data_IF_899140355412
#
_entry.id   IF_899140355412
#
_cell.length_a   1.000
_cell.length_b   1.000
_cell.length_c   1.000
_cell.angle_alpha   90.00
_cell.angle_beta   90.00
_cell.angle_gamma   90.00
#
_symmetry.space_group_name_H-M   'P 1'
#
loop_
_entity.id
_entity.type
_entity.pdbx_description
1 polymer ?
#
# COMPACT_ATOMS: atom_id res chain seq x y z
N UNK A 1 -0.37 10.80 21.50
CA UNK A 1 -0.59 9.93 20.32
C UNK A 1 0.19 9.33 19.33
N UNK A 2 0.54 8.14 18.94
CA UNK A 2 1.94 8.19 18.14
C UNK A 2 1.20 8.67 16.80
N UNK A 3 2.47 8.52 15.91
CA UNK A 3 2.65 8.87 14.55
C UNK A 3 1.53 7.80 13.84
N UNK A 4 2.07 6.32 13.95
CA UNK A 4 0.94 5.83 13.87
C UNK A 4 -0.69 5.74 14.03
N UNK A 5 -0.71 6.05 15.44
CA UNK A 5 -2.05 6.70 15.91
C UNK A 5 -3.05 8.06 15.06
N UNK A 6 -2.04 9.23 14.63
CA UNK A 6 -2.55 10.14 14.04
C UNK A 6 -3.19 9.36 12.17
N UNK A 7 -2.00 8.67 12.08
CA UNK A 7 -2.24 8.33 10.37
C UNK A 7 -3.61 7.63 10.13
N UNK A 8 -3.56 6.63 11.01
CA UNK A 8 -5.25 5.91 11.54
C UNK A 8 -6.61 7.04 11.51
N UNK A 9 -6.03 8.03 12.84
CA UNK A 9 -7.54 9.01 12.68
C UNK A 9 -7.56 9.63 11.31
N UNK A 10 -6.37 10.19 10.60
CA UNK A 10 -7.28 10.67 9.47
C UNK A 10 -7.73 9.77 8.41
N UNK A 11 -7.51 8.86 8.03
CA UNK A 11 -7.09 7.82 7.22
C UNK A 11 -8.72 7.63 7.59
N UNK A 12 -9.10 7.25 9.11
CA UNK A 12 -11.09 6.84 9.17
C UNK A 12 -11.83 7.96 9.20
N UNK A 13 -11.36 9.65 9.15
CA UNK A 13 -11.96 10.33 9.10
C UNK A 13 -12.00 10.90 7.57
N UNK A 14 -11.11 10.78 7.28
CA UNK A 14 -11.40 10.67 5.26
C UNK A 14 -12.17 9.92 4.83
N UNK A 15 -12.44 8.50 5.15
CA UNK A 15 -13.18 7.64 4.85
C UNK A 15 -14.34 7.93 5.29
N UNK A 16 -14.89 8.31 6.40
CA UNK A 16 -16.01 8.85 6.58
C UNK A 16 -16.75 9.71 5.77
N UNK A 17 -16.37 10.77 5.34
CA UNK A 17 -16.00 12.13 4.50
C UNK A 17 -16.13 11.65 3.20
N UNK A 18 -15.67 10.92 2.58
CA UNK A 18 -15.32 9.82 1.02
C UNK A 18 -17.02 9.01 1.33
N UNK A 19 -16.69 8.49 2.25
CA UNK A 19 -18.55 7.20 1.90
C UNK A 19 -19.27 8.37 2.59
N UNK A 20 -19.49 9.43 3.20
CA UNK A 20 -20.56 10.24 3.29
C UNK A 20 -21.48 10.87 1.81
N UNK A 21 -20.09 10.90 0.93
CA UNK A 21 -20.59 11.58 -0.71
C UNK A 21 -20.46 10.68 -1.50
N UNK A 22 -20.83 8.91 -1.43
CA UNK A 22 -20.35 7.84 -2.34
C UNK A 22 -19.35 8.21 -3.20
N UNK A 23 -18.14 7.90 -2.28
CA UNK A 23 -16.59 8.40 -2.99
C UNK A 23 -15.87 7.20 -2.10
N UNK A 24 -15.16 6.66 -2.87
CA UNK A 24 -13.97 5.92 -2.50
C UNK A 24 -12.57 6.54 -2.03
N UNK A 25 -12.52 6.19 -0.51
CA UNK A 25 -11.11 6.83 -0.47
C UNK A 25 -9.98 5.30 -0.76
N UNK A 26 -8.65 5.54 -1.20
CA UNK A 26 -7.46 4.76 -1.59
C UNK A 26 -6.21 5.61 -1.00
N UNK A 27 -5.41 4.66 -0.56
CA UNK A 27 -4.16 5.15 0.28
C UNK A 27 -3.19 4.82 -0.52
N UNK A 28 -2.28 5.37 -0.73
CA UNK A 28 -0.84 4.86 -1.54
C UNK A 28 0.57 5.29 -0.34
N UNK A 29 0.84 4.41 -0.35
CA UNK A 29 2.09 4.22 0.69
C UNK A 29 3.61 3.77 0.16
N UNK A 30 4.56 3.82 1.25
CA UNK A 30 5.56 3.48 1.18
C UNK A 30 5.92 2.46 1.98
N UNK A 31 7.40 1.84 1.85
CA UNK A 31 7.64 0.53 3.18
C UNK A 31 7.56 1.11 4.24
N UNK A 32 8.13 2.77 4.13
CA UNK A 32 7.69 3.45 5.65
C UNK A 32 9.30 2.82 6.74
N UNK A 33 9.62 4.19 7.52
CA UNK A 33 10.37 3.17 8.32
C UNK A 33 10.65 4.26 9.49
N UNK A 34 10.63 3.28 11.19
CA UNK A 34 10.48 3.63 12.15
C UNK A 34 11.39 3.17 12.95
N UNK A 35 12.68 4.09 13.20
CA UNK A 35 14.00 3.78 13.42
C UNK A 35 14.58 1.93 12.66
N UNK A 36 15.34 1.31 12.53
CA UNK A 36 15.84 0.71 11.47
C UNK A 36 14.85 -0.39 11.12
N UNK A 37 13.62 -0.51 10.96
CA UNK A 37 12.43 -1.39 11.39
C UNK A 37 11.31 -0.96 9.92
N UNK A 38 11.26 -1.62 9.22
CA UNK A 38 10.38 -1.46 7.62
C UNK A 38 8.29 -1.13 8.30
N UNK A 39 7.66 -0.86 8.13
CA UNK A 39 6.23 -0.32 9.24
C UNK A 39 5.21 -0.44 8.42
N UNK A 40 5.42 -0.86 7.36
CA UNK A 40 4.12 -0.56 6.06
C UNK A 40 3.22 -2.09 6.19
N UNK A 41 3.63 -2.79 6.74
CA UNK A 41 2.64 -3.81 6.98
C UNK A 41 1.62 -3.52 8.27
N UNK A 42 2.03 -2.42 9.23
CA UNK A 42 1.10 -1.69 10.54
C UNK A 42 0.42 -1.14 9.85
N UNK A 43 1.22 -0.10 8.93
CA UNK A 43 0.14 1.14 7.78
C UNK A 43 -1.05 0.45 7.54
N UNK A 44 -0.91 -1.05 6.36
CA UNK A 44 -1.68 -1.69 5.15
C UNK A 44 -2.79 -2.30 6.61
N UNK A 45 -2.61 -3.03 7.34
CA UNK A 45 -3.30 -2.70 8.55
C UNK A 45 -4.06 -2.30 9.05
N UNK A 46 -3.66 -0.79 9.63
CA UNK A 46 -4.53 0.19 9.90
C UNK A 46 -5.55 1.06 9.03
N UNK A 47 -5.33 0.90 8.16
CA UNK A 47 -5.71 1.27 6.83
C UNK A 47 -7.02 0.91 6.66
N UNK A 48 -7.12 -1.06 6.14
CA UNK A 48 -8.10 -1.38 5.98
C UNK A 48 -8.84 -1.60 7.68
N UNK A 49 -8.85 -1.36 8.39
CA UNK A 49 -9.06 -1.39 9.64
C UNK A 49 -9.91 0.46 9.91
N UNK A 50 -9.57 1.12 9.13
CA UNK A 50 -9.54 2.84 9.41
C UNK A 50 -11.17 3.24 8.00
N UNK A 51 -11.93 1.31 7.35
CA UNK A 51 -11.98 1.40 6.04
C UNK A 51 -12.21 2.35 4.69
N UNK A 52 -10.54 2.12 4.36
CA UNK A 52 -10.29 2.67 3.08
C UNK A 52 -10.86 1.50 2.04
N UNK A 53 -11.08 1.86 0.62
CA UNK A 53 -11.59 1.01 -0.48
C UNK A 53 -10.39 0.49 -0.86
N UNK A 54 -8.97 1.04 -0.50
CA UNK A 54 -7.85 0.22 -1.67
C UNK A 54 -6.49 0.82 -0.92
N UNK A 55 -5.72 -0.29 -1.16
CA UNK A 55 -4.30 0.13 -0.67
C UNK A 55 -2.92 -0.06 -1.59
N UNK A 56 -2.23 1.22 -1.76
CA UNK A 56 -1.24 1.01 -2.89
C UNK A 56 0.04 1.51 -2.21
N UNK A 57 1.09 0.02 -2.84
CA UNK A 57 2.15 0.43 -1.88
C UNK A 57 3.41 0.39 -2.63
N UNK A 58 4.14 1.75 -2.85
CA UNK A 58 5.51 1.59 -3.21
C UNK A 58 6.54 0.72 -2.61
N UNK A 59 7.18 -0.60 -3.00
CA UNK A 59 8.43 -1.44 -2.39
C UNK A 59 9.64 -0.73 -1.97
N UNK A 60 9.77 0.95 -1.81
CA UNK A 60 10.59 1.70 -1.44
C UNK A 60 10.49 2.61 -0.35
N UNK A 61 11.37 2.66 0.40
CA UNK A 61 11.19 4.08 1.31
C UNK A 61 11.38 5.22 0.68
N UNK A 62 10.60 6.41 1.81
CA UNK A 62 10.87 7.91 1.17
C UNK A 62 12.59 8.01 1.07
N UNK A 63 13.42 7.61 2.08
CA UNK A 63 14.93 7.77 1.81
C UNK A 63 15.81 7.75 0.75
N UNK A 64 15.26 5.86 0.34
CA UNK A 64 15.63 5.77 -0.69
C UNK A 64 15.42 6.32 -2.04
N UNK A 65 14.47 7.33 -2.05
CA UNK A 65 14.08 7.97 -3.54
C UNK A 65 13.67 6.51 -4.67
N UNK A 66 14.74 6.75 -5.44
CA UNK A 66 14.92 5.95 -6.49
C UNK A 66 16.24 5.40 -6.66
N UNK A 67 16.96 5.33 -5.39
CA UNK A 67 18.35 4.70 -5.89
C UNK A 67 18.87 3.20 -5.54
N UNK A 68 17.25 2.42 -5.17
CA UNK A 68 17.94 1.00 -4.75
C UNK A 68 16.30 0.54 -5.33
N UNK A 69 16.32 -0.96 -6.32
CA UNK A 69 15.21 -1.71 -6.29
C UNK A 69 13.94 -1.29 -5.66
N UNK A 70 12.80 -1.16 -5.85
CA UNK A 70 11.69 -2.01 -5.40
C UNK A 70 11.52 -2.93 -4.66
N UNK A 71 11.38 -3.33 -3.61
CA UNK A 71 11.57 -4.92 -2.56
C UNK A 71 10.14 -5.27 -3.04
N UNK A 72 9.40 -6.12 -3.42
CA UNK A 72 8.40 -6.46 -3.61
C UNK A 72 8.04 -7.44 -2.26
N UNK A 73 9.28 -8.28 -1.51
CA UNK A 73 8.42 -9.15 -0.48
C UNK A 73 7.58 -8.27 0.65
N UNK A 74 7.53 -6.96 0.70
CA UNK A 74 6.69 -6.26 1.75
C UNK A 74 5.87 -6.39 1.04
N UNK A 75 5.02 -6.22 -0.55
CA UNK A 75 3.40 -6.73 -0.41
C UNK A 75 2.53 -7.59 0.07
N UNK A 76 3.37 -8.55 0.18
CA UNK A 76 2.59 -10.04 0.33
C UNK A 76 2.47 -9.90 1.98
N UNK A 77 3.65 -9.34 2.81
CA UNK A 77 3.76 -9.10 4.20
C UNK A 77 2.60 -8.13 4.45
N UNK A 78 2.44 -7.19 3.40
CA UNK A 78 1.00 -6.17 3.90
C UNK A 78 -0.14 -7.02 3.92
N UNK A 79 -0.08 -7.73 2.59
CA UNK A 79 -1.84 -8.24 2.43
C UNK A 79 -1.62 -9.51 3.56
N UNK A 80 -0.71 -10.17 4.43
CA UNK A 80 -1.20 -10.73 5.54
C UNK A 80 -1.59 -9.88 6.53
N UNK A 81 -0.62 -9.37 6.86
CA UNK A 81 -1.35 -8.29 8.06
C UNK A 81 -2.66 -7.22 7.61
N UNK A 82 -2.67 -7.41 6.38
CA UNK A 82 -4.55 -6.33 6.17
C UNK A 82 -5.43 -7.85 6.54
N UNK A 83 -5.29 -8.68 6.18
CA UNK A 83 -5.80 -10.30 6.41
C UNK A 83 -6.07 -10.69 8.00
N UNK A 84 -4.99 -10.36 8.25
CA UNK A 84 -5.15 -10.64 10.29
C UNK A 84 -6.12 -9.21 10.59
N UNK A 85 -5.81 -8.05 10.44
CA UNK A 85 -6.07 -6.91 10.54
C UNK A 85 -7.69 -7.20 10.53
N UNK A 86 -8.36 -7.48 9.18
CA UNK A 86 -9.79 -7.59 9.49
C UNK A 86 -9.99 -8.87 8.42
N UNK A 87 -10.35 -10.00 8.91
CA UNK A 87 -10.95 -10.70 8.50
C UNK A 87 -11.97 -10.84 7.34
N UNK A 88 -11.38 -11.43 5.97
CA UNK A 88 -12.44 -11.27 4.75
C UNK A 88 -12.11 -10.20 4.35
N UNK A 89 -11.69 -9.06 4.77
CA UNK A 89 -11.59 -8.20 4.31
C UNK A 89 -11.51 -8.13 2.58
N UNK A 90 -11.76 -7.45 1.36
CA UNK A 90 -11.87 -7.41 0.06
C UNK A 90 -11.01 -6.24 -0.70
N UNK A 91 -10.60 -5.59 0.39
CA UNK A 91 -9.92 -4.32 0.36
C UNK A 91 -8.33 -4.62 -0.82
N UNK A 92 -8.53 -4.27 -1.87
CA UNK A 92 -7.63 -4.19 -3.28
C UNK A 92 -6.19 -3.77 -2.47
N UNK A 93 -5.08 -4.65 -2.58
CA UNK A 93 -3.80 -4.08 -2.62
C UNK A 93 -3.04 -3.71 -3.81
N UNK A 94 -2.89 -2.68 -4.37
CA UNK A 94 -2.29 -2.54 -5.68
C UNK A 94 -0.31 -2.38 -5.63
N UNK A 95 -0.13 -3.29 -5.92
CA UNK A 95 1.45 -2.94 -6.44
C UNK A 95 2.08 -1.96 -7.28
N UNK A 96 3.36 -1.18 -6.39
CA UNK A 96 3.81 -0.22 -7.59
C UNK A 96 5.35 -0.49 -7.13
N UNK A 97 6.41 -0.24 -7.69
CA UNK A 97 7.77 -0.30 -7.67
C UNK A 97 8.74 -0.83 -9.43
N UNK A 98 9.40 -0.44 -10.09
CA UNK A 98 10.23 -0.41 -11.25
C UNK A 98 9.32 -1.46 -11.80
N UNK A 99 8.08 -1.17 -12.74
CA UNK A 99 7.42 -2.06 -13.72
C UNK A 99 7.66 -0.91 -15.06
N UNK A 100 8.74 -1.16 -15.75
CA UNK A 100 9.38 -0.74 -16.82
C UNK A 100 9.01 -1.19 -18.30
N UNK A 101 8.86 -2.51 -18.30
CA UNK A 101 8.00 -3.00 -19.76
C UNK A 101 7.02 -4.04 -19.05
N UNK A 102 6.42 -4.83 -20.51
CA UNK A 102 5.11 -5.76 -20.30
C UNK A 102 5.71 -7.17 -19.12
N UNK A 103 7.07 -7.05 -19.79
CA UNK A 103 7.30 -8.89 -19.08
C UNK A 103 7.56 -8.58 -17.36
N UNK A 104 8.20 -7.00 -16.98
CA UNK A 104 7.69 -7.04 -15.17
C UNK A 104 6.64 -6.74 -14.87
N UNK A 105 5.61 -6.21 -15.89
CA UNK A 105 3.80 -6.14 -15.16
C UNK A 105 3.35 -7.73 -14.74
N UNK A 106 3.51 -8.12 -16.13
CA UNK A 106 3.17 -10.01 -15.84
C UNK A 106 3.65 -10.48 -14.59
N UNK A 107 5.39 -10.62 -14.44
CA UNK A 107 5.87 -11.28 -13.47
C UNK A 107 5.44 -10.33 -11.84
N UNK A 108 4.97 -9.34 -12.11
CA UNK A 108 4.71 -8.14 -10.80
C UNK A 108 3.29 -8.66 -10.44
N UNK A 109 2.59 -8.99 -11.37
CA UNK A 109 1.07 -9.52 -11.07
C UNK A 109 0.91 -10.76 -10.16
N UNK A 110 2.28 -11.41 -11.01
CA UNK A 110 2.21 -12.84 -9.95
C UNK A 110 2.54 -12.82 -8.26
N UNK A 111 2.81 -11.08 -7.65
CA UNK A 111 2.66 -11.55 -6.41
C UNK A 111 2.25 -11.58 -6.01
N UNK A 112 2.13 -12.63 -4.68
CA UNK A 112 0.97 -13.03 -3.68
C UNK A 112 0.12 -11.80 -2.78
N UNK A 113 -1.01 -11.91 -3.27
CA UNK A 113 -1.78 -10.83 -2.25
C UNK A 113 -2.08 -9.42 -3.11
N UNK A 114 -1.01 -9.40 -4.55
CA UNK A 114 -1.33 -8.03 -5.54
C UNK A 114 -2.69 -8.19 -6.32
N UNK A 115 -3.46 -7.20 -6.46
CA UNK A 115 -4.73 -7.34 -7.18
C UNK A 115 -4.51 -6.43 -8.06
N UNK A 116 -3.35 -5.51 -8.13
CA UNK A 116 -2.85 -4.85 -9.36
C UNK A 116 -1.96 -4.08 -9.45
N UNK A 117 -1.82 -3.55 -10.67
CA UNK A 117 -0.60 -3.20 -11.07
C UNK A 117 -0.64 -1.47 -10.93
N UNK A 118 0.21 -0.35 -10.17
CA UNK A 118 0.44 0.75 -10.64
C UNK A 118 1.27 1.55 -11.15
N UNK A 119 1.57 1.73 -12.34
CA UNK A 119 2.80 2.02 -13.51
C UNK A 119 2.81 3.42 -13.55
N UNK A 120 4.34 4.31 -12.90
CA UNK A 120 4.91 5.52 -13.12
C UNK A 120 5.65 5.89 -13.97
N UNK A 121 6.68 5.82 -13.74
CA UNK A 121 7.93 6.49 -15.03
C UNK A 121 8.00 5.42 -15.83
N UNK A 122 7.71 4.08 -15.66
CA UNK A 122 7.48 2.65 -17.05
C UNK A 122 6.68 3.10 -17.70
N UNK A 123 5.92 4.34 -17.46
CA UNK A 123 4.20 4.60 -18.34
C UNK A 123 4.92 5.85 -19.72
N UNK A 124 5.95 6.47 -19.07
CA UNK A 124 6.53 7.49 -19.99
C UNK A 124 7.94 7.08 -20.55
N UNK A 125 8.31 6.10 -20.94
CA UNK A 125 9.60 5.56 -22.04
C UNK A 125 8.93 4.14 -22.37
#
# INVERSE_FOLDING_TARGET
MTRLGKAEGVMGSMAQVCHAYDKNLTVKIRTAHYGQNHICDKVAARAVGSGVDGVILHGRTAQQRYSRPADWTFHTKCRSAMDEAVPGNEVPLVGCGDIVNWREAVDRMETPGVNGLMIGRGALI
#
